data_IF_143594968488
#
_entry.id   IF_143594968488
#
_cell.length_a   1.000
_cell.length_b   1.000
_cell.length_c   1.000
_cell.angle_alpha   90.00
_cell.angle_beta   90.00
_cell.angle_gamma   90.00
#
_symmetry.space_group_name_H-M   'P 1'
#
loop_
_entity.id
_entity.type
_entity.pdbx_description
1 polymer ?
#
# COMPACT_ATOMS: atom_id res chain seq x y z
N UNK A 1 -6.02 6.60 7.16
CA UNK A 1 -5.60 6.22 6.17
C UNK A 1 -4.05 6.78 6.14
N UNK A 2 -3.16 5.73 5.30
CA UNK A 2 -1.89 6.75 4.58
C UNK A 2 -2.06 7.31 3.50
N UNK A 3 -2.25 8.44 2.67
CA UNK A 3 -2.26 8.66 1.68
C UNK A 3 -1.13 9.32 0.69
N UNK A 4 -0.71 8.34 -0.12
CA UNK A 4 0.83 9.09 -1.51
C UNK A 4 -0.04 9.71 -2.67
N UNK A 5 -0.54 10.80 -2.97
CA UNK A 5 -1.62 11.66 -3.53
C UNK A 5 -0.88 11.39 -4.90
N UNK A 6 0.86 11.05 -4.67
CA UNK A 6 1.09 11.22 -6.19
C UNK A 6 2.85 10.42 -5.79
N UNK A 7 2.58 9.47 -6.65
CA UNK A 7 4.03 8.61 -6.78
C UNK A 7 4.28 8.84 -7.88
N UNK A 8 5.67 8.96 -8.13
CA UNK A 8 7.00 9.24 -9.48
C UNK A 8 7.08 8.03 -9.79
N UNK A 9 6.57 7.17 -10.64
CA UNK A 9 6.70 5.66 -11.28
C UNK A 9 7.32 5.85 -12.50
N UNK A 10 8.54 5.28 -12.56
CA UNK A 10 9.34 5.08 -14.29
C UNK A 10 7.89 4.44 -15.18
N UNK A 11 7.92 5.26 -16.56
CA UNK A 11 6.38 4.94 -17.49
C UNK A 11 6.45 3.73 -17.97
N UNK A 12 7.97 2.88 -17.70
CA UNK A 12 8.56 1.75 -18.15
C UNK A 12 8.52 0.58 -17.79
N UNK A 13 7.30 1.16 -15.96
CA UNK A 13 7.00 0.55 -14.70
C UNK A 13 5.91 -0.20 -14.59
N UNK A 14 5.02 -0.14 -15.72
CA UNK A 14 3.69 -0.92 -15.77
C UNK A 14 3.07 -2.28 -14.74
N UNK A 15 2.30 -2.45 -13.87
CA UNK A 15 1.92 -2.89 -12.98
C UNK A 15 1.91 -4.40 -13.92
N UNK A 16 1.79 -5.77 -12.86
CA UNK A 16 0.97 -5.88 -11.72
C UNK A 16 2.08 -5.06 -10.07
N UNK A 17 1.88 -4.78 -9.40
CA UNK A 17 2.55 -4.77 -8.05
C UNK A 17 2.40 -5.65 -6.86
N UNK A 18 3.13 -5.61 -5.78
CA UNK A 18 3.07 -5.91 -4.56
C UNK A 18 2.97 -4.56 -3.82
N UNK A 19 2.50 -4.49 -2.70
CA UNK A 19 2.30 -4.04 -1.67
C UNK A 19 3.28 -4.63 -0.57
N UNK A 20 4.00 -4.62 -0.05
CA UNK A 20 4.71 -5.47 1.24
C UNK A 20 4.82 -4.50 2.13
N UNK A 21 4.03 -4.74 3.72
CA UNK A 21 4.13 -4.28 4.93
C UNK A 21 4.39 -5.14 5.99
N UNK A 22 4.93 -4.85 7.48
CA UNK A 22 4.47 -5.59 8.44
C UNK A 22 3.19 -4.37 9.15
N UNK A 23 2.55 -5.09 10.14
CA UNK A 23 1.19 -4.20 10.28
C UNK A 23 1.75 -5.38 11.84
N UNK A 24 1.13 -4.38 12.99
CA UNK A 24 0.87 -4.92 14.38
C UNK A 24 -0.39 -3.79 14.19
N UNK A 25 -1.68 -4.17 14.83
CA UNK A 25 -3.31 -3.65 15.60
C UNK A 25 -3.11 -4.64 16.75
N UNK A 26 -4.09 -3.72 17.62
CA UNK A 26 -4.67 -3.82 18.73
C UNK A 26 -5.85 -3.17 18.20
N UNK A 27 -6.35 -2.45 17.13
CA UNK A 27 -7.61 -2.19 16.38
C UNK A 27 -8.61 -3.11 16.32
N UNK A 28 -9.86 -2.62 15.02
CA UNK A 28 -10.64 -3.59 14.71
C UNK A 28 -11.23 -3.19 13.22
N UNK A 29 -11.75 -4.16 13.03
CA UNK A 29 -12.13 -4.03 11.36
C UNK A 29 -11.22 -4.16 10.19
N UNK A 30 -11.55 -3.86 8.74
CA UNK A 30 -10.84 -4.48 7.78
C UNK A 30 -9.49 -3.60 7.63
N UNK A 31 -8.43 -4.42 6.89
CA UNK A 31 -7.81 -3.31 6.22
C UNK A 31 -7.96 -3.08 4.39
N UNK A 32 -7.74 -1.87 3.97
CA UNK A 32 -7.80 -1.65 2.71
C UNK A 32 -7.00 -0.77 2.08
N UNK A 33 -6.62 -0.82 0.25
CA UNK A 33 -5.80 -0.42 -0.17
C UNK A 33 -6.39 0.11 -1.24
N UNK A 34 -6.26 1.12 -1.58
CA UNK A 34 -6.83 2.08 -2.55
C UNK A 34 -5.19 2.70 -3.47
N UNK A 35 -5.79 2.63 -5.33
CA UNK A 35 -5.24 2.97 -6.14
C UNK A 35 -5.71 3.60 -7.20
N UNK A 36 -4.37 4.53 -7.67
CA UNK A 36 -5.04 4.97 -8.99
C UNK A 36 -4.40 4.84 -10.33
N UNK A 37 -4.53 4.37 -11.42
CA UNK A 37 -3.84 4.34 -12.96
C UNK A 37 -4.13 5.23 -13.99
N UNK A 38 -5.20 6.30 -13.59
CA UNK A 38 -5.27 7.40 -14.67
C UNK A 38 -4.68 8.25 -13.86
N UNK A 39 -4.28 9.07 -14.42
CA UNK A 39 -3.25 10.62 -13.61
C UNK A 39 -4.58 11.67 -13.52
N UNK A 40 -5.89 11.33 -13.89
CA UNK A 40 -7.01 12.42 -13.68
C UNK A 40 -8.01 11.64 -12.31
N UNK A 41 -7.67 10.52 -12.21
CA UNK A 41 -8.75 10.23 -11.14
C UNK A 41 -7.63 10.19 -9.64
N UNK A 42 -8.53 10.59 -8.42
CA UNK A 42 -8.01 11.12 -7.55
C UNK A 42 -8.74 9.82 -6.60
N UNK A 43 -7.80 9.69 -5.22
CA UNK A 43 -8.22 9.07 -4.45
C UNK A 43 -9.08 9.25 -3.49
N UNK A 44 -10.19 8.28 -3.39
CA UNK A 44 -10.45 6.94 -3.59
C UNK A 44 -11.00 5.98 -4.77
N UNK A 45 -11.41 7.33 -5.66
CA UNK A 45 -12.23 6.79 -6.56
C UNK A 45 -11.77 5.45 -7.94
N UNK A 46 -10.38 4.99 -7.25
CA UNK A 46 -9.36 4.28 -7.92
C UNK A 46 -9.92 2.80 -7.91
N UNK A 47 -9.16 1.87 -8.30
CA UNK A 47 -9.15 0.59 -7.77
C UNK A 47 -8.87 0.56 -6.13
N UNK A 48 -9.90 -0.46 -5.74
CA UNK A 48 -9.06 -0.91 -4.24
C UNK A 48 -9.50 -2.81 -4.37
N UNK A 49 -8.93 -3.21 -3.18
CA UNK A 49 -9.43 -4.15 -2.39
C UNK A 49 -8.98 -4.04 -0.67
N UNK A 50 -9.93 -5.03 -0.02
CA UNK A 50 -9.88 -5.43 1.31
C UNK A 50 -8.55 -6.44 1.21
N UNK A 51 -7.91 -6.27 2.94
CA UNK A 51 -7.44 -7.26 3.94
C UNK A 51 -8.13 -8.02 4.99
N UNK A 52 -7.65 -8.89 5.40
CA UNK A 52 -7.82 -9.02 6.65
C UNK A 52 -6.67 -8.67 7.40
N UNK A 53 -6.82 -7.97 8.72
CA UNK A 53 -5.78 -7.95 9.93
C UNK A 53 -6.18 -8.80 10.99
N UNK A 54 -4.90 -9.56 11.67
CA UNK A 54 -4.76 -9.77 12.57
C UNK A 54 -4.58 -8.84 14.08
N UNK A 55 -5.69 -8.92 14.74
CA UNK A 55 -5.54 -7.73 16.01
C UNK A 55 -5.08 -8.75 17.30
N UNK A 56 -3.80 -9.13 17.21
CA UNK A 56 -3.83 -10.03 18.54
C UNK A 56 -2.49 -9.26 18.91
N UNK A 57 -2.34 -8.03 18.79
CA UNK A 57 -0.95 -7.10 18.98
C UNK A 57 0.42 -7.49 18.71
N UNK A 58 0.44 -8.13 18.12
CA UNK A 58 1.67 -9.08 16.75
C UNK A 58 1.91 -8.63 15.85
N UNK A 59 2.87 -8.43 15.27
CA UNK A 59 3.33 -7.93 13.93
C UNK A 59 3.18 -9.21 12.88
N UNK A 60 2.33 -8.59 12.07
CA UNK A 60 2.05 -9.88 10.90
C UNK A 60 2.42 -9.25 9.53
N UNK A 61 2.97 -10.21 8.81
CA UNK A 61 3.40 -9.94 7.25
C UNK A 61 2.39 -9.63 6.02
N UNK A 62 2.00 -8.89 5.51
CA UNK A 62 1.26 -8.90 4.35
C UNK A 62 1.68 -8.64 3.14
N UNK A 63 1.09 -9.04 2.09
CA UNK A 63 1.68 -9.13 0.62
C UNK A 63 0.57 -9.03 -0.45
N UNK A 64 0.12 -7.98 -0.65
CA UNK A 64 -1.11 -7.22 -1.57
C UNK A 64 -0.95 -7.22 -2.79
N UNK A 65 -1.38 -8.12 -3.43
CA UNK A 65 -1.32 -8.05 -5.22
C UNK A 65 -2.19 -7.16 -5.90
N UNK A 66 -1.40 -6.04 -6.29
CA UNK A 66 -2.18 -4.85 -6.79
C UNK A 66 -2.24 -5.22 -8.64
N UNK A 67 -3.40 -5.94 -9.47
CA UNK A 67 -3.31 -6.52 -9.98
C UNK A 67 -3.48 -5.39 -11.49
N UNK A 68 -3.23 -4.29 -11.47
CA UNK A 68 -3.31 -3.50 -12.78
C UNK A 68 -2.05 -3.85 -13.28
N UNK A 69 -1.99 -3.61 -14.65
CA UNK A 69 -1.16 -3.52 -16.01
C UNK A 69 -0.64 -2.20 -16.21
N UNK A 70 -1.59 -0.98 -15.75
CA UNK A 70 -0.59 0.59 -15.77
C UNK A 70 0.07 0.56 -15.06
N UNK A 71 0.44 1.85 -15.13
CA UNK A 71 1.63 2.34 -14.32
C UNK A 71 0.53 3.47 -13.49
N UNK A 72 0.79 3.26 -12.09
CA UNK A 72 0.14 3.56 -10.71
C UNK A 72 0.52 4.84 -10.27
N UNK A 73 -0.31 5.87 -10.32
CA UNK A 73 -0.49 7.20 -10.14
C UNK A 73 -0.28 7.66 -8.40
N UNK A 74 -1.08 6.76 -7.90
CA UNK A 74 -1.53 7.13 -6.49
C UNK A 74 -1.88 6.02 -5.97
N UNK A 75 -1.18 6.18 -4.47
CA UNK A 75 -1.71 4.81 -3.60
C UNK A 75 -1.99 5.40 -1.60
N UNK A 76 -3.28 4.88 -1.60
CA UNK A 76 -3.87 4.65 0.07
C UNK A 76 -3.73 3.85 0.80
N UNK A 77 -3.35 3.40 1.46
CA UNK A 77 -3.61 2.34 2.78
C UNK A 77 -4.05 2.71 3.81
N UNK A 78 -5.47 2.17 4.35
CA UNK A 78 -6.01 2.10 5.31
C UNK A 78 -6.00 0.88 6.26
N UNK A 79 -5.17 1.02 7.01
CA UNK A 79 -4.71 -0.73 7.69
C UNK A 79 -5.46 -1.10 8.55
N UNK A 80 -6.56 -0.41 8.96
CA UNK A 80 -8.05 -1.16 10.05
C UNK A 80 -9.00 0.17 9.68
N UNK A 81 -10.56 -0.19 9.89
CA UNK A 81 -11.39 0.72 9.95
C UNK A 81 -12.03 0.58 10.66
N UNK A 82 -11.81 0.52 12.39
CA UNK A 82 -12.10 0.75 13.49
C UNK A 82 -11.05 1.45 14.73
N UNK A 83 -11.48 1.99 16.03
CA UNK A 83 -10.36 3.00 16.77
C UNK A 83 -8.87 1.65 17.05
N UNK A 84 -8.13 2.09 17.75
CA UNK A 84 -6.85 1.36 18.26
C UNK A 84 -5.87 1.66 18.07
N UNK A 85 -4.81 1.20 18.59
CA UNK A 85 -3.45 1.46 18.04
C UNK A 85 -2.85 0.38 16.91
N UNK A 86 -2.28 1.31 15.80
CA UNK A 86 -1.60 0.18 14.72
C UNK A 86 -0.11 1.13 15.06
N UNK A 87 0.43 -0.08 14.76
CA UNK A 87 1.84 0.18 14.03
C UNK A 87 2.05 -0.20 12.39
N UNK A 88 2.93 0.19 11.70
CA UNK A 88 3.16 -0.14 10.25
C UNK A 88 4.80 -0.09 10.55
N UNK A 89 5.66 -1.15 9.26
CA UNK A 89 6.82 -0.84 9.15
C UNK A 89 7.09 -1.36 7.95
N UNK A 90 7.87 -1.45 7.44
CA UNK A 90 9.13 -2.04 6.39
C UNK A 90 7.82 -1.67 4.91
N UNK A 91 7.10 -1.22 4.79
CA UNK A 91 6.20 -0.60 3.68
C UNK A 91 6.79 -0.25 2.22
N UNK A 92 6.58 -1.04 1.43
CA UNK A 92 7.38 -0.84 0.03
C UNK A 92 6.33 -1.75 -1.08
N UNK A 93 6.31 -0.56 -2.05
CA UNK A 93 5.59 -0.73 -3.45
C UNK A 93 7.00 -1.48 -4.06
N UNK A 94 6.37 -3.15 -4.94
CA UNK A 94 7.29 -3.79 -5.55
C UNK A 94 6.99 -4.05 -6.99
N UNK A 95 7.76 -3.81 -8.14
CA UNK A 95 6.94 -4.39 -9.66
C UNK A 95 7.38 -6.09 -9.13
N UNK A 96 6.61 -6.12 -10.59
CA UNK A 96 6.10 -7.86 -10.74
C UNK A 96 7.95 -8.37 -11.08
N UNK A 97 8.59 -7.86 -11.12
CA UNK A 97 9.83 -8.34 -11.64
C UNK A 97 10.78 -8.39 -10.33
N UNK A 98 9.90 -7.86 -9.17
CA UNK A 98 10.92 -8.05 -7.75
C UNK A 98 11.34 -6.68 -7.59
N UNK A 99 11.52 -5.65 -8.11
CA UNK A 99 12.30 -4.64 -8.44
C UNK A 99 11.84 -3.52 -7.13
N UNK A 100 12.27 -2.88 -6.03
CA UNK A 100 11.55 -2.09 -4.90
C UNK A 100 10.71 -1.01 -5.87
N UNK A 101 10.39 -0.44 -6.17
CA UNK A 101 10.21 0.70 -6.93
C UNK A 101 10.04 1.98 -5.80
N UNK A 102 9.35 1.76 -4.35
CA UNK A 102 8.99 2.72 -3.26
C UNK A 102 9.30 2.28 -1.97
N UNK A 103 10.04 2.76 -1.06
CA UNK A 103 9.91 2.59 0.39
C UNK A 103 9.55 3.31 1.26
N UNK A 104 8.61 3.24 2.06
CA UNK A 104 8.35 3.99 3.37
C UNK A 104 8.58 3.69 4.63
N UNK A 105 9.37 4.60 5.12
CA UNK A 105 9.32 5.52 5.23
C UNK A 105 10.60 5.87 3.96
N UNK A 106 10.85 6.86 2.97
CA UNK A 106 12.54 6.74 1.88
C UNK A 106 13.00 6.60 2.90
N UNK A 107 14.65 5.64 2.39
CA UNK A 107 15.59 5.57 3.06
C UNK A 107 16.30 6.85 3.12
N UNK A 108 16.72 7.45 4.17
CA UNK A 108 17.95 8.69 3.60
C UNK A 108 19.10 8.12 3.19
N UNK A 109 18.83 8.61 2.38
CA UNK A 109 20.33 8.62 2.02
C UNK A 109 21.21 9.95 2.68
N UNK A 110 22.69 9.18 2.82
CA UNK A 110 23.47 9.37 4.00
C UNK A 110 23.28 11.36 3.34
#
# INVERSE_FOLDING_TARGET
GLAFDRIALPADAPGPYLLKFSLQSRAGGQGEVYFTTDAATILPRGSHQTFDVKHDGRWHDHSLKLTSQEVMHALRLDPCDQPGLIRLRNLRLIHSNGHVLIRWPPVNQP
#
